data_IF_151326823624
#
_entry.id   IF_151326823624
#
_cell.length_a   1.000
_cell.length_b   1.000
_cell.length_c   1.000
_cell.angle_alpha   90.00
_cell.angle_beta   90.00
_cell.angle_gamma   90.00
#
_symmetry.space_group_name_H-M   'P 1'
#
loop_
_entity.id
_entity.type
_entity.pdbx_description
1 polymer ?
#
# COMPACT_ATOMS: atom_id res chain seq x y z
N UNK A 1 2.21 -7.00 10.33
CA UNK A 1 2.34 -5.21 10.07
C UNK A 1 3.38 -5.12 8.53
N UNK A 2 2.47 -4.79 7.97
CA UNK A 2 3.47 -4.42 6.38
C UNK A 2 3.81 -3.06 6.48
N UNK A 3 5.08 -3.04 6.35
CA UNK A 3 5.63 -1.59 6.80
C UNK A 3 6.51 -0.91 5.51
N UNK A 4 5.78 -0.18 5.16
CA UNK A 4 6.22 0.91 3.90
C UNK A 4 7.69 1.70 4.23
N UNK A 5 8.28 2.57 3.04
CA UNK A 5 9.19 3.65 3.77
C UNK A 5 8.31 5.01 3.78
N UNK A 6 7.85 5.34 2.92
CA UNK A 6 6.45 6.34 3.16
C UNK A 6 6.09 6.39 1.56
N UNK A 7 4.63 6.90 1.93
CA UNK A 7 3.53 6.66 0.62
C UNK A 7 4.41 7.37 0.15
N UNK A 8 4.07 7.23 -1.49
CA UNK A 8 4.31 8.19 -2.88
C UNK A 8 3.74 9.44 -2.99
N UNK A 9 3.86 10.07 -3.39
CA UNK A 9 3.15 11.47 -3.66
C UNK A 9 1.12 11.41 -4.05
N UNK A 10 1.18 10.22 -4.93
CA UNK A 10 -0.23 9.80 -5.62
C UNK A 10 -0.44 9.18 -4.30
N UNK A 11 -0.22 8.53 -3.26
CA UNK A 11 -0.98 7.89 -2.27
C UNK A 11 -1.02 8.70 -0.96
N UNK A 12 -0.24 10.03 -1.00
CA UNK A 12 -0.44 11.30 -0.16
C UNK A 12 -2.03 11.87 -0.71
N UNK A 13 -2.13 11.82 -1.87
CA UNK A 13 -3.14 12.59 -2.60
C UNK A 13 -4.27 12.25 -2.39
N UNK A 14 -4.39 10.74 -2.84
CA UNK A 14 -5.40 9.93 -3.09
C UNK A 14 -5.46 9.51 -0.93
N UNK A 15 -4.95 9.67 -0.12
CA UNK A 15 -5.65 9.35 1.17
C UNK A 15 -5.20 7.92 1.06
N UNK A 16 -4.25 6.97 0.21
CA UNK A 16 -4.31 5.31 0.14
C UNK A 16 -3.39 5.22 -0.44
N UNK A 17 -2.81 3.68 0.12
CA UNK A 17 -1.34 3.16 -0.04
C UNK A 17 -1.55 2.48 -1.24
N UNK A 18 -0.09 2.85 -1.24
CA UNK A 18 0.63 2.15 -2.57
C UNK A 18 -0.59 2.29 -4.03
N UNK A 19 -0.90 3.76 -4.57
CA UNK A 19 -1.54 3.94 -5.35
C UNK A 19 -0.64 4.72 -6.54
N UNK A 20 -0.15 3.42 -7.19
CA UNK A 20 0.70 3.52 -8.45
C UNK A 20 0.27 2.93 -9.50
N UNK A 21 0.21 3.16 -10.88
CA UNK A 21 -0.50 2.17 -11.56
C UNK A 21 0.76 1.32 -12.06
N UNK A 22 1.79 1.15 -11.42
CA UNK A 22 3.00 0.48 -11.65
C UNK A 22 3.34 -0.39 -10.25
N UNK A 23 2.65 0.19 -9.26
CA UNK A 23 2.79 -0.65 -8.26
C UNK A 23 2.03 -1.86 -8.00
N UNK A 24 2.81 -3.18 -7.41
CA UNK A 24 1.98 -4.84 -7.81
C UNK A 24 1.41 -4.68 -6.09
N UNK A 25 1.80 -4.36 -5.33
CA UNK A 25 1.47 -4.49 -3.97
C UNK A 25 -0.07 -5.04 -4.26
N UNK A 26 -1.06 -4.08 -4.40
CA UNK A 26 -2.76 -4.98 -4.65
C UNK A 26 -3.06 -5.78 -5.57
N UNK A 27 -2.30 -6.01 -6.48
CA UNK A 27 -2.75 -7.15 -7.49
C UNK A 27 -1.53 -8.28 -6.86
N UNK A 28 -0.96 -8.22 -6.05
CA UNK A 28 0.07 -9.61 -5.17
C UNK A 28 -0.73 -9.92 -4.04
N UNK A 29 -1.61 -8.76 -3.50
CA UNK A 29 -2.23 -9.23 -2.04
C UNK A 29 -3.50 -9.54 -2.89
N UNK A 30 -4.07 -9.23 -3.70
CA UNK A 30 -5.45 -9.61 -4.20
C UNK A 30 -5.12 -10.75 -5.00
N UNK A 31 -4.58 -11.37 -5.58
CA UNK A 31 -3.88 -13.05 -5.61
C UNK A 31 -3.84 -13.84 -4.99
N UNK A 32 -3.24 -13.67 -3.74
CA UNK A 32 -3.28 -14.32 -2.47
C UNK A 32 -4.79 -14.40 -1.63
N UNK A 33 -5.56 -13.25 -1.48
CA UNK A 33 -6.91 -13.12 -1.02
C UNK A 33 -8.44 -12.89 -1.45
N UNK A 34 -8.33 -13.24 -2.95
CA UNK A 34 -8.97 -13.69 -4.05
C UNK A 34 -9.93 -12.54 -4.66
N UNK A 35 -9.48 -11.30 -4.91
CA UNK A 35 -9.60 -10.57 -5.97
C UNK A 35 -9.06 -9.56 -6.64
N UNK A 36 -9.32 -8.70 -7.44
CA UNK A 36 -8.52 -8.09 -8.48
C UNK A 36 -8.37 -6.47 -7.57
N UNK A 37 -7.61 -6.04 -7.72
CA UNK A 37 -7.11 -4.31 -8.01
C UNK A 37 -8.35 -3.76 -8.54
N UNK A 38 -9.28 -2.98 -8.53
CA UNK A 38 -10.60 -2.45 -9.50
C UNK A 38 -9.99 -0.87 -9.25
N UNK A 39 -8.94 -0.89 -8.56
CA UNK A 39 -8.73 1.39 -8.21
C UNK A 39 -7.42 1.88 -8.99
N UNK A 40 -7.86 2.85 -9.48
CA UNK A 40 -6.35 3.07 -10.24
C UNK A 40 -6.14 4.54 -10.43
N UNK A 41 -5.03 5.01 -10.86
CA UNK A 41 -4.84 6.82 -10.87
C UNK A 41 -4.92 7.12 -12.09
N UNK A 42 -5.20 8.44 -12.64
CA UNK A 42 -5.30 9.34 -13.68
C UNK A 42 -6.40 8.78 -14.80
N UNK A 43 -7.77 8.39 -14.06
CA UNK A 43 -8.61 8.62 -15.33
C UNK A 43 -8.81 6.38 -15.63
N UNK A 44 -7.62 6.31 -15.23
CA UNK A 44 -7.88 4.44 -16.03
C UNK A 44 -8.53 3.77 -15.36
N UNK A 45 -9.27 2.61 -16.53
CA UNK A 45 -10.06 1.76 -15.73
C UNK A 45 -9.56 0.27 -15.88
N UNK A 46 -8.16 0.37 -16.13
CA UNK A 46 -7.75 -0.87 -16.16
C UNK A 46 -6.47 -1.03 -15.65
N UNK A 47 -5.25 -2.35 -14.96
CA UNK A 47 -4.38 -2.71 -14.85
C UNK A 47 -2.99 -2.12 -15.99
N UNK A 48 -2.02 -1.91 -15.75
CA UNK A 48 -0.90 -1.89 -16.64
C UNK A 48 -0.80 -3.13 -17.68
N UNK A 49 -0.28 -2.54 -19.09
CA UNK A 49 0.00 -3.64 -20.11
C UNK A 49 1.21 -4.50 -19.43
N UNK A 50 2.03 -4.50 -18.13
CA UNK A 50 2.83 -5.56 -17.96
C UNK A 50 2.15 -6.40 -16.80
N UNK A 51 1.06 -5.71 -15.99
CA UNK A 51 0.57 -6.46 -14.97
C UNK A 51 -0.99 -7.15 -15.82
N UNK A 52 -1.83 -6.54 -16.82
CA UNK A 52 -2.62 -7.33 -16.97
C UNK A 52 -2.68 -9.10 -17.41
N UNK A 53 -1.26 -9.19 -18.36
CA UNK A 53 -1.77 -10.95 -18.80
C UNK A 53 -1.60 -11.50 -16.94
N UNK A 54 -0.82 -11.02 -15.73
CA UNK A 54 -0.36 -11.82 -14.53
C UNK A 54 -1.94 -11.73 -13.45
N UNK A 55 -2.55 -11.05 -14.06
CA UNK A 55 -3.66 -11.07 -13.43
C UNK A 55 -4.72 -12.43 -13.00
N UNK A 56 -5.16 -12.68 -11.86
CA UNK A 56 -5.73 -14.09 -11.72
C UNK A 56 -7.28 -14.05 -11.65
N UNK A 57 -7.84 -13.11 -11.15
CA UNK A 57 -9.33 -12.69 -10.48
C UNK A 57 -10.14 -11.91 -11.74
N UNK A 58 -11.30 -12.26 -11.86
CA UNK A 58 -12.18 -11.06 -12.86
C UNK A 58 -12.21 -9.97 -12.17
N UNK A 59 -13.62 -10.63 -11.36
CA UNK A 59 -13.73 -9.45 -9.82
C UNK A 59 -13.26 -8.58 -9.45
N UNK A 60 -13.20 -7.10 -9.80
CA UNK A 60 -12.91 -6.37 -9.58
C UNK A 60 -13.42 -5.48 -8.28
N UNK A 61 -12.29 -5.11 -7.43
CA UNK A 61 -12.50 -4.47 -6.03
C UNK A 61 -12.22 -2.99 -6.07
N UNK A 62 -12.90 -2.38 -5.08
CA UNK A 62 -12.82 -0.98 -5.09
C UNK A 62 -11.77 -0.73 -3.40
N UNK A 63 -11.10 0.28 -3.50
CA UNK A 63 -10.40 0.25 -2.52
C UNK A 63 -10.35 0.03 -1.05
N UNK A 64 -11.64 0.35 -0.63
CA UNK A 64 -11.87 0.25 0.35
C UNK A 64 -12.19 -1.18 1.02
N UNK A 65 -12.90 -2.00 0.15
CA UNK A 65 -13.36 -3.15 -0.03
C UNK A 65 -11.96 -3.99 -0.04
N UNK A 66 -10.95 -3.36 -0.69
CA UNK A 66 -9.67 -4.35 -0.88
C UNK A 66 -8.97 -4.41 0.58
N UNK A 67 -9.06 -2.97 1.47
CA UNK A 67 -8.65 -2.90 2.48
C UNK A 67 -9.47 -3.61 4.16
N UNK A 68 -10.58 -3.60 3.20
CA UNK A 68 -11.43 -4.52 4.14
C UNK A 68 -11.08 -5.89 4.48
N UNK A 69 -10.77 -6.86 2.70
CA UNK A 69 -10.40 -8.09 3.06
C UNK A 69 -8.97 -7.77 3.29
N UNK A 70 -8.20 -7.22 3.46
CA UNK A 70 -6.56 -7.05 3.47
C UNK A 70 -6.49 -6.91 5.22
N UNK A 71 -7.62 -6.74 6.18
CA UNK A 71 -7.31 -6.40 7.23
C UNK A 71 -8.45 -7.21 7.67
N UNK A 72 -9.10 -7.49 7.47
CA UNK A 72 -10.51 -9.12 7.50
C UNK A 72 -9.22 -10.30 7.81
N UNK A 73 -8.36 -10.41 6.97
CA UNK A 73 -7.12 -11.16 6.84
C UNK A 73 -6.22 -11.33 7.71
N UNK A 74 -6.59 -10.25 8.58
CA UNK A 74 -5.18 -9.70 9.63
C UNK A 74 -3.89 -9.21 9.57
N UNK A 75 -4.06 -8.66 8.74
CA UNK A 75 -3.09 -7.59 7.83
C UNK A 75 -3.20 -6.22 8.32
N UNK A 76 -2.35 -5.37 8.59
CA UNK A 76 -2.20 -4.17 9.17
C UNK A 76 -0.97 -3.08 7.51
N UNK A 77 -1.36 -1.87 6.91
CA UNK A 77 -0.70 -1.61 6.64
C UNK A 77 0.12 0.32 7.50
N UNK A 78 1.30 0.63 7.03
CA UNK A 78 1.88 1.76 7.85
C UNK A 78 3.47 2.40 6.84
N UNK A 79 3.81 3.38 7.28
CA UNK A 79 5.31 3.59 6.77
C UNK A 79 6.06 4.33 8.24
N UNK A 80 6.93 3.83 7.99
CA UNK A 80 8.16 3.90 8.96
C UNK A 80 8.80 5.57 9.12
N UNK A 81 8.13 6.15 7.92
CA UNK A 81 8.42 7.74 7.91
C UNK A 81 6.82 8.58 7.81
N UNK A 82 6.96 9.32 8.62
CA UNK A 82 5.76 9.70 9.13
C UNK A 82 5.36 11.76 8.33
N UNK A 83 6.47 11.79 8.03
CA UNK A 83 6.52 13.53 7.20
C UNK A 83 8.33 13.43 6.92
N UNK A 84 8.37 14.42 5.59
CA UNK A 84 9.91 14.30 5.34
C UNK A 84 9.68 15.27 4.12
N UNK A 85 10.74 16.21 3.58
CA UNK A 85 10.86 16.75 2.65
C UNK A 85 11.40 16.04 1.48
N UNK A 86 10.63 15.54 0.21
CA UNK A 86 11.24 14.91 -0.71
C UNK A 86 10.28 15.22 -1.89
N UNK A 87 11.29 15.35 -3.14
CA UNK A 87 10.64 15.57 -4.36
C UNK A 87 11.00 14.29 -4.75
N UNK A 88 9.27 14.27 -5.27
CA UNK A 88 9.08 12.65 -5.80
C UNK A 88 8.95 11.60 -4.80
N UNK A 89 8.86 10.04 -5.49
CA UNK A 89 8.48 8.97 -4.57
C UNK A 89 9.90 8.04 -4.16
N UNK A 90 10.98 8.59 -4.56
CA UNK A 90 12.67 7.82 -4.60
C UNK A 90 12.85 8.32 -2.89
N UNK A 91 12.94 6.99 -2.24
CA UNK A 91 14.03 7.32 -0.72
C UNK A 91 14.95 8.10 -0.89
N UNK A 92 15.89 8.11 -1.45
CA UNK A 92 17.49 8.80 -1.95
C UNK A 92 16.95 10.00 -1.54
N UNK A 93 16.02 10.65 -2.37
CA UNK A 93 15.11 11.92 -2.05
C UNK A 93 14.82 12.67 -0.31
N UNK A 94 14.44 11.86 0.33
CA UNK A 94 13.76 11.59 1.49
C UNK A 94 15.05 12.82 2.40
N UNK A 95 14.31 14.00 2.98
CA UNK A 95 15.11 14.75 3.52
C UNK A 95 14.78 15.68 4.70
N UNK A 96 15.35 15.63 6.01
CA UNK A 96 14.40 15.91 7.65
C UNK A 96 13.20 15.06 7.81
N UNK A 97 13.46 14.22 7.68
CA UNK A 97 12.33 12.90 7.87
C UNK A 97 11.96 12.99 9.65
N UNK A 98 10.68 13.18 9.87
CA UNK A 98 10.19 12.45 11.14
C UNK A 98 9.86 11.13 10.88
N UNK A 99 9.99 10.43 12.02
CA UNK A 99 9.68 9.08 12.05
C UNK A 99 8.36 8.78 12.82
N UNK A 100 7.43 7.74 12.68
CA UNK A 100 6.15 7.02 13.05
C UNK A 100 6.66 6.63 14.02
N UNK A 101 6.06 6.33 15.45
CA UNK A 101 6.14 5.78 16.06
C UNK A 101 5.60 4.50 16.36
N UNK A 102 6.21 3.53 15.43
CA UNK A 102 6.28 2.30 15.16
C UNK A 102 6.49 1.62 16.88
N UNK A 103 7.04 1.94 17.77
CA UNK A 103 7.56 1.49 18.87
C UNK A 103 5.85 1.50 19.65
N UNK A 104 5.60 2.59 19.89
CA UNK A 104 4.34 2.93 20.04
C UNK A 104 3.46 1.91 19.91
N UNK A 105 3.31 2.05 18.94
CA UNK A 105 1.90 1.10 17.73
C UNK A 105 2.03 -0.27 18.46
N UNK A 106 3.23 -0.93 18.26
CA UNK A 106 3.34 -2.40 19.04
C UNK A 106 2.94 -3.02 20.13
N UNK A 107 3.26 -1.24 20.75
CA UNK A 107 3.15 -1.51 22.44
C UNK A 107 1.26 -1.55 22.96
N UNK A 108 1.06 -0.84 21.91
CA UNK A 108 -0.79 -0.48 21.66
C UNK A 108 -1.43 -1.67 20.79
N UNK A 109 -0.38 -2.56 19.98
CA UNK A 109 -1.44 -3.33 19.34
C UNK A 109 -0.58 -4.67 19.50
N UNK A 110 -0.69 -5.32 20.72
CA UNK A 110 0.08 -6.89 21.07
C UNK A 110 -0.02 -7.89 19.85
N UNK A 111 -1.28 -7.71 19.55
CA UNK A 111 -1.39 -8.70 18.01
C UNK A 111 -0.98 -9.17 16.72
N UNK A 112 0.29 -7.60 16.48
CA UNK A 112 0.88 -7.51 15.68
C UNK A 112 2.22 -8.46 16.48
N UNK A 113 2.36 -9.22 15.95
CA UNK A 113 3.52 -10.58 16.15
C UNK A 113 4.66 -10.35 14.52
N UNK A 114 4.64 -9.85 13.36
CA UNK A 114 5.53 -9.97 12.69
C UNK A 114 5.84 -8.56 11.90
N UNK A 115 6.36 -7.89 11.43
CA UNK A 115 6.66 -7.21 10.62
C UNK A 115 7.65 -6.98 9.47
N UNK A 116 6.70 -6.94 8.25
CA UNK A 116 7.80 -7.33 6.59
C UNK A 116 7.53 -5.70 6.54
N UNK A 117 8.88 -5.70 5.84
CA UNK A 117 9.20 -4.21 4.85
C UNK A 117 9.18 -4.55 3.76
N UNK A 118 8.05 -3.75 2.60
CA UNK A 118 7.42 -3.45 1.63
C UNK A 118 8.39 -2.77 0.82
#
# INVERSE_FOLDING_TARGET
LLLGTQPSDNSLREGKYFMTNANAFWHIVGDALGFRRGFHIDGRAEAVDFIRPHLLHDEAVDYDEAVARLTGAGYALWDAVAASNRKGSLDGAIRDATYADVRGLLAATPSIRRICFS
#
